data_IF_307528125288
#
_entry.id   IF_307528125288
#
_cell.length_a   1.000
_cell.length_b   1.000
_cell.length_c   1.000
_cell.angle_alpha   90.00
_cell.angle_beta   90.00
_cell.angle_gamma   90.00
#
_symmetry.space_group_name_H-M   'P 1'
#
loop_
_entity.id
_entity.type
_entity.pdbx_description
1 polymer ?
#
# COMPACT_ATOMS: atom_id res chain seq x y z
N UNK A 1 30.35 -12.65 -15.74
CA UNK A 1 28.96 -13.01 -15.37
C UNK A 1 28.19 -13.33 -16.29
N UNK A 2 27.34 -14.46 -16.61
CA UNK A 2 26.39 -14.44 -17.87
C UNK A 2 25.05 -13.64 -17.82
N UNK A 3 24.57 -12.72 -18.53
CA UNK A 3 23.20 -11.88 -18.25
C UNK A 3 22.22 -12.65 -17.68
N UNK A 4 22.32 -14.27 -18.15
CA UNK A 4 21.13 -15.59 -18.34
C UNK A 4 21.24 -15.93 -16.76
N UNK A 5 22.30 -15.61 -16.29
CA UNK A 5 22.20 -16.06 -14.52
C UNK A 5 21.65 -15.02 -13.79
N UNK A 6 21.58 -13.80 -14.21
CA UNK A 6 21.55 -12.62 -13.49
C UNK A 6 19.99 -12.79 -13.60
N UNK A 7 19.20 -12.76 -15.11
CA UNK A 7 17.52 -13.01 -15.37
C UNK A 7 17.55 -13.84 -14.30
N UNK A 8 17.87 -15.27 -14.36
CA UNK A 8 17.36 -16.40 -13.82
C UNK A 8 17.09 -15.81 -12.33
N UNK A 9 18.28 -15.46 -11.57
CA UNK A 9 18.11 -15.25 -10.02
C UNK A 9 17.17 -13.90 -9.93
N UNK A 10 17.33 -13.08 -10.90
CA UNK A 10 16.13 -12.07 -10.88
C UNK A 10 14.19 -12.02 -11.18
N UNK A 11 14.62 -13.17 -11.99
CA UNK A 11 12.90 -13.83 -11.81
C UNK A 11 12.66 -14.97 -10.50
N UNK A 12 13.34 -15.52 -10.02
CA UNK A 12 13.07 -16.18 -9.32
C UNK A 12 13.28 -15.65 -7.86
N UNK A 13 13.40 -14.36 -7.45
CA UNK A 13 13.28 -13.41 -6.64
C UNK A 13 12.17 -12.78 -6.81
N UNK A 14 11.74 -12.34 -7.85
CA UNK A 14 10.56 -11.75 -8.25
C UNK A 14 9.29 -12.57 -7.92
N UNK A 15 9.21 -13.92 -8.60
CA UNK A 15 8.29 -14.45 -8.64
C UNK A 15 8.05 -15.10 -6.95
N UNK A 16 9.04 -15.09 -6.14
CA UNK A 16 9.11 -15.55 -4.14
C UNK A 16 8.55 -14.35 -3.66
N UNK A 17 8.82 -12.87 -4.37
CA UNK A 17 7.79 -11.78 -3.68
C UNK A 17 6.50 -10.94 -4.50
N UNK A 18 6.21 -11.47 -6.00
CA UNK A 18 5.20 -11.57 -6.20
C UNK A 18 3.65 -12.42 -5.17
N UNK A 19 3.76 -13.49 -4.85
CA UNK A 19 3.47 -14.29 -3.62
C UNK A 19 3.28 -14.04 -2.61
N UNK A 20 4.08 -13.06 -2.08
CA UNK A 20 3.82 -12.58 -0.77
C UNK A 20 3.42 -10.96 -1.13
N UNK A 21 3.10 -10.15 -1.90
CA UNK A 21 2.87 -9.24 -2.16
C UNK A 21 0.92 -9.89 -2.32
N UNK A 22 1.19 -10.40 -3.25
CA UNK A 22 -0.51 -11.41 -3.62
C UNK A 22 -1.38 -11.59 -2.38
N UNK A 23 -0.29 -11.85 -1.29
CA UNK A 23 -0.91 -12.76 -0.03
C UNK A 23 -1.17 -11.09 1.03
N UNK A 24 -0.41 -10.36 0.82
CA UNK A 24 -0.56 -8.86 1.80
C UNK A 24 -1.59 -7.71 1.38
N UNK A 25 -1.82 -7.83 -0.64
CA UNK A 25 -3.00 -6.72 -0.79
C UNK A 25 -3.88 -7.20 -1.58
N UNK A 26 -5.14 -6.79 -1.53
CA UNK A 26 -6.21 -6.90 -2.33
C UNK A 26 -5.98 -7.15 -3.90
N UNK A 27 -5.36 -7.38 -4.78
CA UNK A 27 -5.40 -6.93 -5.87
C UNK A 27 -4.15 -6.89 -6.45
N UNK A 28 -3.87 -7.68 -7.42
CA UNK A 28 -2.33 -7.77 -7.93
C UNK A 28 -2.34 -6.24 -8.98
N UNK A 29 -0.83 -5.55 -8.75
CA UNK A 29 -0.88 -4.22 -9.98
C UNK A 29 -0.72 -4.76 -11.08
N UNK A 30 -1.70 -4.28 -12.08
CA UNK A 30 -1.60 -4.52 -13.68
C UNK A 30 -0.43 -4.48 -14.18
N UNK A 31 0.17 -3.16 -14.01
CA UNK A 31 1.62 -2.90 -14.42
C UNK A 31 3.02 -3.84 -14.28
N UNK A 32 2.66 -4.68 -13.51
CA UNK A 32 4.07 -5.60 -12.94
C UNK A 32 3.53 -6.98 -13.94
N UNK A 33 2.53 -7.54 -14.02
CA UNK A 33 2.15 -8.39 -15.28
C UNK A 33 2.46 -8.09 -16.10
N UNK A 34 2.00 -6.80 -16.58
CA UNK A 34 2.06 -6.57 -18.18
C UNK A 34 3.99 -6.34 -18.31
N UNK A 35 4.45 -6.02 -17.34
CA UNK A 35 6.33 -6.23 -17.45
C UNK A 35 6.78 -7.87 -17.51
N UNK A 36 6.09 -8.18 -16.67
CA UNK A 36 6.41 -9.90 -16.70
C UNK A 36 6.32 -10.29 -17.77
N UNK A 37 5.56 -10.56 -18.61
CA UNK A 37 5.09 -10.86 -19.99
C UNK A 37 5.62 -10.23 -20.77
N UNK A 38 6.40 -9.16 -20.74
CA UNK A 38 7.47 -8.45 -21.56
C UNK A 38 8.60 -9.39 -21.32
N UNK A 39 9.23 -9.46 -20.17
CA UNK A 39 10.35 -10.48 -19.77
C UNK A 39 10.36 -12.06 -20.21
N UNK A 40 9.52 -12.06 -19.97
CA UNK A 40 8.79 -13.67 -21.15
C UNK A 40 9.23 -13.97 -22.14
N UNK A 41 8.41 -12.55 -22.99
CA UNK A 41 8.55 -12.89 -24.35
C UNK A 41 9.86 -12.21 -24.83
N UNK A 42 10.30 -11.94 -24.47
CA UNK A 42 12.03 -11.43 -24.69
C UNK A 42 13.01 -12.70 -24.03
N UNK A 43 12.70 -13.28 -23.49
CA UNK A 43 13.36 -14.67 -22.92
C UNK A 43 12.85 -15.65 -23.99
N UNK A 44 11.59 -16.16 -24.99
CA UNK A 44 11.35 -16.67 -25.88
C UNK A 44 12.30 -15.95 -27.14
N UNK A 45 12.39 -14.82 -27.57
CA UNK A 45 13.31 -14.35 -28.27
C UNK A 45 14.72 -14.64 -27.79
N UNK A 46 14.91 -14.88 -26.86
CA UNK A 46 16.52 -15.34 -27.03
C UNK A 46 16.62 -16.52 -27.22
N UNK A 47 15.87 -17.47 -26.64
CA UNK A 47 15.54 -18.95 -27.04
C UNK A 47 15.67 -19.09 -28.57
N UNK A 48 14.80 -18.63 -29.43
CA UNK A 48 14.73 -18.49 -30.40
C UNK A 48 15.76 -18.37 -31.19
N UNK A 49 16.90 -17.38 -30.78
CA UNK A 49 17.96 -16.62 -31.14
C UNK A 49 19.28 -17.39 -30.70
N UNK A 50 19.06 -18.22 -30.06
CA UNK A 50 20.42 -19.19 -29.26
C UNK A 50 21.48 -19.47 -30.09
N UNK A 51 21.21 -19.61 -31.58
CA UNK A 51 22.21 -20.17 -32.71
C UNK A 51 22.27 -18.91 -33.68
N UNK A 52 21.86 -17.71 -33.40
CA UNK A 52 22.73 -16.64 -34.07
C UNK A 52 24.01 -16.82 -34.38
N UNK A 53 24.49 -16.63 -35.66
CA UNK A 53 25.94 -16.55 -35.79
C UNK A 53 26.50 -15.50 -35.28
N UNK A 54 25.92 -14.37 -35.00
CA UNK A 54 26.43 -13.25 -34.47
C UNK A 54 26.11 -13.16 -33.03
N UNK A 55 25.18 -13.47 -32.12
CA UNK A 55 24.97 -13.64 -31.09
C UNK A 55 24.62 -11.88 -30.59
N UNK A 56 24.34 -11.27 -31.39
CA UNK A 56 23.65 -9.84 -31.45
C UNK A 56 22.74 -9.87 -30.76
N UNK A 57 21.54 -10.69 -31.65
CA UNK A 57 19.95 -11.22 -31.45
C UNK A 57 19.76 -11.97 -30.22
N UNK A 58 20.50 -12.73 -29.85
CA UNK A 58 20.48 -13.35 -28.44
C UNK A 58 21.20 -12.37 -27.27
N UNK A 59 21.94 -11.30 -27.01
CA UNK A 59 22.10 -10.64 -26.61
C UNK A 59 21.05 -9.80 -25.73
N UNK A 60 20.74 -8.99 -27.40
CA UNK A 60 19.73 -7.79 -27.46
C UNK A 60 18.42 -8.57 -26.73
N UNK A 61 18.12 -9.63 -27.08
CA UNK A 61 17.15 -10.45 -26.39
C UNK A 61 16.94 -10.60 -24.76
N UNK A 62 18.23 -11.12 -24.55
CA UNK A 62 18.51 -11.05 -23.24
C UNK A 62 18.36 -9.51 -22.26
N UNK A 63 19.04 -8.45 -22.71
CA UNK A 63 19.21 -7.33 -22.43
C UNK A 63 17.71 -7.01 -22.00
N UNK A 64 16.75 -7.22 -22.97
CA UNK A 64 15.22 -6.55 -23.10
C UNK A 64 14.40 -7.27 -21.71
N UNK A 65 14.72 -8.36 -21.71
CA UNK A 65 14.53 -9.76 -20.65
C UNK A 65 14.91 -8.95 -19.50
N UNK A 66 16.14 -9.00 -19.04
CA UNK A 66 16.53 -8.03 -17.63
C UNK A 66 16.27 -6.97 -17.77
N UNK A 67 15.51 -5.83 -18.66
CA UNK A 67 15.50 -4.42 -17.89
C UNK A 67 13.92 -4.76 -18.03
N UNK A 68 12.86 -5.63 -18.84
CA UNK A 68 11.82 -5.75 -18.49
C UNK A 68 11.39 -6.57 -16.90
N UNK A 69 12.12 -7.41 -16.83
CA UNK A 69 12.24 -7.81 -15.11
C UNK A 69 12.78 -6.67 -14.03
N UNK A 70 13.81 -5.75 -14.41
CA UNK A 70 13.87 -4.91 -13.53
C UNK A 70 12.30 -3.69 -13.15
N UNK A 71 11.75 -3.23 -14.62
CA UNK A 71 10.77 -2.51 -14.58
C UNK A 71 9.58 -3.09 -13.65
N UNK A 72 9.21 -4.53 -14.05
CA UNK A 72 8.90 -4.81 -12.99
C UNK A 72 8.55 -5.15 -11.74
N UNK A 73 10.03 -5.13 -11.52
CA UNK A 73 10.43 -4.98 -9.73
C UNK A 73 10.01 -3.42 -9.43
N UNK A 74 10.37 -2.36 -10.55
CA UNK A 74 10.08 -0.95 -9.84
C UNK A 74 8.27 -1.27 -9.56
N UNK A 75 7.77 -1.46 -10.61
CA UNK A 75 6.27 -1.13 -10.37
C UNK A 75 5.18 -2.02 -9.25
N UNK A 76 6.83 -3.19 -8.89
CA UNK A 76 5.79 -3.85 -7.78
C UNK A 76 6.08 -3.45 -6.53
N UNK A 77 7.41 -2.36 -6.02
CA UNK A 77 7.54 -1.67 -5.14
C UNK A 77 6.76 -0.08 -5.13
N UNK A 78 6.59 0.50 -6.21
CA UNK A 78 5.69 1.50 -6.39
C UNK A 78 3.96 1.02 -6.25
N UNK A 79 3.38 -0.41 -6.55
CA UNK A 79 2.33 -0.21 -6.37
C UNK A 79 2.07 -0.93 -5.17
N UNK A 80 3.11 -1.33 -3.82
CA UNK A 80 2.89 -1.03 -2.76
C UNK A 80 2.86 -0.16 -1.98
N UNK A 81 3.78 1.54 -2.27
CA UNK A 81 4.11 2.39 -2.07
C UNK A 81 2.12 3.06 -2.14
N UNK A 82 1.59 2.99 -3.08
CA UNK A 82 0.44 3.96 -3.56
C UNK A 82 -0.28 3.30 -3.21
N UNK A 83 -0.52 1.79 -2.84
CA UNK A 83 -1.82 1.04 -2.08
C UNK A 83 -1.81 1.50 -1.11
N UNK A 84 -0.24 1.45 0.21
CA UNK A 84 -0.31 1.57 1.54
C UNK A 84 -0.57 3.47 1.72
N UNK A 85 -0.19 4.11 0.70
CA UNK A 85 -0.64 5.65 1.24
C UNK A 85 -2.13 6.21 0.78
N UNK A 86 -2.88 5.14 -0.34
CA UNK A 86 -4.10 5.68 -0.35
C UNK A 86 -4.85 4.90 0.91
N UNK A 87 -4.63 3.58 1.29
CA UNK A 87 -5.16 3.39 2.41
C UNK A 87 -5.31 4.15 3.40
N UNK A 88 -4.03 4.38 3.72
CA UNK A 88 -4.00 5.51 5.57
C UNK A 88 -4.26 6.52 5.11
N UNK A 89 -4.95 7.56 3.41
CA UNK A 89 -5.72 8.71 3.69
C UNK A 89 -6.75 8.81 3.76
N UNK A 90 -7.74 7.32 3.01
CA UNK A 90 -8.86 7.33 2.84
C UNK A 90 -8.87 6.79 4.81
N UNK A 91 -7.93 6.16 5.49
CA UNK A 91 -8.64 5.60 6.86
C UNK A 91 -8.55 7.13 7.78
N UNK A 92 -7.58 7.95 7.18
CA UNK A 92 -7.42 9.17 7.74
C UNK A 92 -8.26 10.59 7.71
N UNK A 93 -8.65 10.32 6.26
CA UNK A 93 -9.83 11.68 5.71
C UNK A 93 -11.98 10.77 6.91
N UNK A 94 -11.58 9.48 6.58
CA UNK A 94 -12.95 9.33 7.17
C UNK A 94 -13.07 8.51 8.71
N UNK A 95 -12.09 8.50 8.78
CA UNK A 95 -12.10 7.56 10.43
C UNK A 95 -10.63 8.80 11.29
N UNK A 96 -10.50 9.78 11.26
CA UNK A 96 -9.36 10.50 11.69
C UNK A 96 -8.55 10.06 13.32
N UNK A 97 -9.90 10.23 14.05
CA UNK A 97 -9.63 10.11 15.38
C UNK A 97 -8.95 8.40 15.52
N UNK A 98 -9.82 7.57 15.08
CA UNK A 98 -10.08 6.23 15.29
C UNK A 98 -8.96 6.16 14.71
N UNK A 99 -8.41 6.34 13.26
CA UNK A 99 -6.82 6.15 12.98
C UNK A 99 -5.54 7.01 13.77
N UNK A 100 -5.80 7.88 14.51
CA UNK A 100 -5.17 8.22 15.54
C UNK A 100 -4.61 7.05 17.02
N UNK A 101 -6.17 6.90 17.19
CA UNK A 101 -5.85 5.98 18.47
C UNK A 101 -5.27 4.59 18.29
N UNK A 102 -5.78 3.81 17.24
CA UNK A 102 -5.31 2.46 17.14
C UNK A 102 -3.78 3.04 16.44
N UNK A 103 -3.23 3.53 15.34
CA UNK A 103 -2.21 3.27 14.53
C UNK A 103 -1.36 4.25 15.64
N UNK A 104 -1.65 5.13 16.15
CA UNK A 104 -0.38 5.98 16.96
C UNK A 104 0.64 6.92 16.14
N UNK A 105 1.89 6.12 16.66
CA UNK A 105 3.02 6.58 15.91
C UNK A 105 3.51 5.89 14.84
N UNK A 106 2.96 4.49 14.74
CA UNK A 106 3.27 3.81 13.45
C UNK A 106 2.48 4.34 12.48
N UNK A 107 1.62 5.11 12.27
CA UNK A 107 1.22 6.04 11.31
C UNK A 107 2.06 6.88 10.30
N UNK A 108 2.90 7.62 11.06
CA UNK A 108 3.63 8.97 11.05
C UNK A 108 5.42 7.36 10.37
N UNK A 109 5.50 6.78 10.97
CA UNK A 109 6.53 5.66 10.48
C UNK A 109 6.09 5.05 8.89
N UNK A 110 5.08 4.67 8.76
CA UNK A 110 4.27 4.38 7.40
C UNK A 110 5.01 5.56 6.59
N UNK A 111 4.50 6.49 6.47
CA UNK A 111 4.35 7.91 6.10
C UNK A 111 6.22 8.10 5.62
N UNK A 112 6.49 8.53 6.50
CA UNK A 112 8.56 8.52 6.20
C UNK A 112 8.67 7.33 5.73
N UNK A 113 8.10 6.30 5.82
CA UNK A 113 9.10 5.14 4.88
C UNK A 113 8.58 5.40 3.03
N UNK A 114 7.07 5.41 3.15
CA UNK A 114 6.44 6.33 1.46
C UNK A 114 7.22 7.05 0.87
N UNK A 115 7.35 7.85 1.98
CA UNK A 115 8.16 9.79 1.46
C UNK A 115 9.64 8.82 1.12
N UNK A 116 10.42 8.27 1.71
CA UNK A 116 11.36 7.88 1.18
C UNK A 116 11.65 7.26 0.30
N UNK A 117 10.97 6.13 0.24
CA UNK A 117 10.23 5.31 -1.25
C UNK A 117 10.00 5.69 -2.55
N UNK A 118 9.56 6.72 -2.42
CA UNK A 118 9.16 7.53 -3.44
C UNK A 118 9.77 8.74 -3.94
N UNK A 119 10.90 9.13 -2.98
CA UNK A 119 11.98 9.86 -3.63
C UNK A 119 12.76 8.73 -4.48
N UNK A 120 13.16 8.22 -4.09
CA UNK A 120 13.81 6.69 -4.62
C UNK A 120 13.23 6.24 -6.25
N UNK A 121 11.94 6.11 -6.10
CA UNK A 121 11.47 5.80 -6.84
C UNK A 121 11.52 6.88 -8.22
N UNK A 122 11.03 8.02 -7.77
CA UNK A 122 11.30 8.94 -8.39
C UNK A 122 12.38 9.04 -9.16
N UNK A 123 13.38 9.04 -8.68
CA UNK A 123 14.75 9.17 -8.86
C UNK A 123 14.92 7.99 -9.96
N UNK A 124 14.85 7.27 -9.86
CA UNK A 124 14.91 6.03 -10.87
C UNK A 124 14.32 5.70 -12.11
N UNK A 125 13.20 6.81 -12.03
CA UNK A 125 12.29 7.16 -13.73
C UNK A 125 13.27 8.31 -13.93
N UNK A 126 13.96 9.38 -13.45
CA UNK A 126 14.67 10.30 -13.64
C UNK A 126 16.31 10.10 -14.22
N UNK A 127 16.80 8.37 -13.71
CA UNK A 127 18.07 8.35 -13.91
C UNK A 127 17.69 6.55 -14.41
N UNK A 128 17.49 6.56 -15.79
CA UNK A 128 17.19 5.01 -16.31
C UNK A 128 18.00 4.37 -15.71
N UNK A 129 19.28 5.03 -16.24
CA UNK A 129 20.71 3.91 -15.97
C UNK A 129 21.14 3.30 -14.31
N UNK A 130 20.42 4.06 -13.34
CA UNK A 130 20.83 3.93 -11.84
C UNK A 130 19.56 3.06 -11.66
N UNK A 131 18.79 2.74 -12.22
CA UNK A 131 17.76 2.27 -11.86
C UNK A 131 17.83 0.70 -11.29
N UNK A 132 18.93 -0.15 -11.67
CA UNK A 132 19.34 -1.20 -11.19
C UNK A 132 19.93 -1.09 -9.98
N UNK A 133 20.57 -0.07 -9.79
CA UNK A 133 21.34 0.18 -8.40
C UNK A 133 20.62 0.36 -7.68
N UNK A 134 19.34 1.35 -7.90
CA UNK A 134 18.44 1.97 -6.85
C UNK A 134 17.25 0.85 -5.91
N UNK A 135 17.07 0.22 -7.53
CA UNK A 135 16.35 -1.30 -7.04
C UNK A 135 16.93 -2.25 -5.84
N UNK A 136 18.02 -2.77 -6.58
CA UNK A 136 19.01 -3.51 -6.05
C UNK A 136 19.21 -3.72 -4.78
N UNK A 137 20.05 -2.37 -4.16
CA UNK A 137 20.42 -1.76 -2.81
C UNK A 137 19.81 -1.03 -1.97
N UNK A 138 18.87 -0.01 -2.75
CA UNK A 138 18.10 1.01 -1.64
C UNK A 138 16.99 0.67 -1.47
N UNK A 139 16.20 -0.35 -2.24
CA UNK A 139 14.75 -0.62 -2.73
C UNK A 139 14.56 -1.95 -1.27
N UNK A 140 14.66 -2.71 -2.46
CA UNK A 140 13.96 -4.21 -2.31
C UNK A 140 15.17 -4.77 -1.14
N UNK A 141 16.51 -4.57 -0.70
CA UNK A 141 17.19 -5.61 0.06
C UNK A 141 16.80 -4.79 1.44
N UNK A 142 16.49 -3.25 1.15
CA UNK A 142 16.50 -2.56 2.65
C UNK A 142 14.75 -2.13 3.18
N UNK A 143 13.64 -2.21 1.82
CA UNK A 143 12.46 -1.86 2.60
C UNK A 143 11.32 -2.40 2.13
N UNK A 144 11.24 -3.52 1.43
CA UNK A 144 10.62 -4.27 0.83
C UNK A 144 9.98 -4.87 1.61
N UNK A 145 10.51 -5.70 2.71
CA UNK A 145 9.97 -6.82 3.78
C UNK A 145 8.88 -5.36 5.19
N UNK A 146 9.48 -3.81 5.46
CA UNK A 146 9.20 -3.22 5.98
C UNK A 146 7.43 -2.62 5.12
N UNK A 147 7.53 -2.70 3.89
CA UNK A 147 6.26 -2.12 3.17
C UNK A 147 5.48 -3.38 3.39
N UNK A 148 5.61 -4.66 3.12
CA UNK A 148 4.91 -6.28 3.44
C UNK A 148 4.35 -5.71 5.09
N UNK A 149 5.52 -5.97 5.52
CA UNK A 149 5.12 -5.37 7.04
C UNK A 149 4.50 -4.39 7.48
N UNK A 150 3.98 -3.81 7.06
CA UNK A 150 2.92 -2.16 7.11
C UNK A 150 1.80 -2.52 6.25
N UNK A 151 1.39 -3.25 5.29
CA UNK A 151 0.63 -3.86 4.62
C UNK A 151 0.12 -4.45 5.52
N UNK A 152 0.47 -5.39 6.33
CA UNK A 152 -0.37 -6.45 7.29
C UNK A 152 -0.50 -5.56 8.42
N UNK A 153 0.48 -5.02 8.79
CA UNK A 153 -0.48 -4.35 10.69
C UNK A 153 -1.58 -3.33 9.96
N UNK A 154 -1.34 -2.54 8.90
CA UNK A 154 -2.42 -1.42 8.48
C UNK A 154 -4.06 -2.47 8.12
N UNK A 155 -3.79 -3.76 7.54
CA UNK A 155 -4.91 -4.84 7.17
C UNK A 155 -5.44 -4.63 8.49
N UNK A 156 -5.08 -5.22 9.42
CA UNK A 156 -5.05 -5.36 10.96
C UNK A 156 -5.76 -3.96 11.36
N UNK A 157 -4.96 -3.31 11.48
CA UNK A 157 -5.66 -1.70 11.93
C UNK A 157 -6.75 -1.50 11.60
N UNK A 158 -7.21 -1.83 10.49
CA UNK A 158 -8.36 -1.36 9.46
C UNK A 158 -9.60 -1.66 9.90
N UNK A 159 -9.67 -3.07 10.27
CA UNK A 159 -10.64 -3.78 11.27
C UNK A 159 -11.09 -2.62 12.72
N UNK A 160 -10.12 -2.47 12.99
CA UNK A 160 -9.67 -2.04 14.57
C UNK A 160 -10.65 -0.58 14.54
N UNK A 161 -10.30 0.49 13.13
CA UNK A 161 -10.54 1.54 13.24
C UNK A 161 -12.17 1.70 13.11
N UNK A 162 -12.47 0.68 12.09
CA UNK A 162 -13.56 0.33 11.99
C UNK A 162 -14.76 0.36 12.94
N UNK A 163 -14.08 -0.80 13.73
CA UNK A 163 -15.02 -1.18 14.87
C UNK A 163 -15.08 -0.42 15.90
N UNK A 164 -14.05 0.49 16.57
CA UNK A 164 -13.91 1.67 17.34
C UNK A 164 -14.71 2.74 16.56
N UNK A 165 -15.27 3.20 15.22
CA UNK A 165 -16.01 4.04 14.58
C UNK A 165 -17.23 3.71 14.96
N UNK A 166 -17.63 2.58 14.66
CA UNK A 166 -19.22 2.23 14.69
C UNK A 166 -19.27 2.26 16.30
N UNK A 167 -18.67 1.89 16.87
CA UNK A 167 -18.76 2.17 18.78
C UNK A 167 -18.76 3.59 19.26
N UNK A 168 -18.23 4.45 18.51
CA UNK A 168 -18.52 5.84 18.95
C UNK A 168 -19.63 6.13 18.37
N UNK A 169 -19.86 5.85 17.36
CA UNK A 169 -21.45 6.37 16.69
C UNK A 169 -22.32 5.83 17.58
N UNK A 170 -22.51 4.85 17.89
CA UNK A 170 -23.19 4.19 19.14
C UNK A 170 -23.67 5.01 20.18
N UNK A 171 -22.30 5.36 20.77
CA UNK A 171 -22.15 6.20 22.14
C UNK A 171 -22.84 7.26 21.31
N UNK A 172 -22.36 8.09 20.69
CA UNK A 172 -22.81 9.44 20.54
C UNK A 172 -24.54 9.36 19.85
N UNK A 173 -24.76 8.35 19.60
CA UNK A 173 -26.53 8.68 19.57
C UNK A 173 -26.91 8.07 20.67
N UNK A 174 -26.58 6.95 21.45
CA UNK A 174 -26.80 7.34 23.15
C UNK A 174 -26.90 8.29 23.82
N UNK A 175 -25.60 9.07 23.67
CA UNK A 175 -25.64 10.77 24.47
C UNK A 175 -26.55 11.36 23.93
N UNK A 176 -26.64 11.49 22.59
CA UNK A 176 -27.71 12.64 22.10
C UNK A 176 -29.18 12.04 22.29
N UNK A 177 -29.34 11.24 22.62
CA UNK A 177 -30.69 10.63 23.36
C UNK A 177 -31.15 10.84 24.80
N UNK A 178 -29.66 10.39 25.60
CA UNK A 178 -30.09 11.25 26.94
C UNK A 178 -30.04 12.49 26.93
N UNK A 179 -29.02 13.65 26.21
CA UNK A 179 -29.12 14.58 26.43
C UNK A 179 -30.80 15.28 25.95
N UNK A 180 -31.08 14.40 24.68
CA UNK A 180 -32.81 14.91 24.47
C UNK A 180 -33.94 15.08 25.58
N UNK A 181 -33.73 13.58 26.30
CA UNK A 181 -34.23 13.08 27.41
C UNK A 181 -34.32 13.62 28.50
N UNK A 182 -33.38 14.28 28.51
CA UNK A 182 -33.24 15.28 29.83
C UNK A 182 -33.73 16.80 29.96
N UNK A 183 -33.48 17.13 28.46
CA UNK A 183 -33.62 18.54 27.99
C UNK A 183 -35.43 18.45 28.36
N UNK A 184 -36.03 17.20 27.62
CA UNK A 184 -37.61 17.33 27.75
C UNK A 184 -38.35 17.26 28.99
N UNK A 185 -37.41 16.63 30.06
CA UNK A 185 -37.80 16.36 31.82
C UNK A 185 -37.29 17.73 32.01
N UNK A 186 -36.60 18.40 31.57
CA UNK A 186 -36.59 19.53 32.00
C UNK A 186 -37.76 21.20 31.80
N UNK A 187 -38.03 20.64 30.57
CA UNK A 187 -38.94 21.71 30.23
C UNK A 187 -40.41 20.83 30.85
N UNK A 188 -40.42 19.73 30.83
CA UNK A 188 -42.05 19.08 31.77
C UNK A 188 -42.01 20.15 33.21
N UNK A 189 -40.92 19.91 33.66
CA UNK A 189 -40.51 19.94 35.02
C UNK A 189 -41.06 21.71 35.44
N UNK A 190 -40.54 22.02 34.32
CA UNK A 190 -40.87 23.93 34.58
C UNK A 190 -42.18 24.31 34.26
N UNK A 191 -42.81 23.75 33.24
CA UNK A 191 -44.38 24.07 32.90
C UNK A 191 -45.41 23.57 34.15
N UNK A 192 -44.87 22.41 34.47
CA UNK A 192 -45.63 21.87 35.99
C UNK A 192 -45.10 22.85 36.91
N UNK A 193 -44.12 23.36 37.56
CA UNK A 193 -43.85 24.58 38.27
C UNK A 193 -44.41 25.59 37.62
N UNK A 194 -44.66 26.21 37.07
CA UNK A 194 -45.54 27.65 36.54
C UNK A 194 -46.98 27.48 36.38
N UNK A 195 -47.58 26.01 36.14
CA UNK A 195 -48.88 26.22 36.20
C UNK A 195 -49.36 25.74 37.83
N UNK A 196 -48.42 25.14 38.74
CA UNK A 196 -48.54 25.41 40.52
C UNK A 196 -48.69 26.49 40.81
N UNK A 197 -47.73 27.27 40.56
CA UNK A 197 -47.28 28.90 40.88
C UNK A 197 -48.61 29.72 40.36
N UNK A 198 -49.11 29.55 39.61
CA UNK A 198 -50.03 30.20 38.70
C UNK A 198 -51.79 29.71 39.51
N UNK A 199 -52.08 28.41 39.92
CA UNK A 199 -52.62 28.04 40.99
C UNK A 199 -53.46 28.01 42.40
N UNK A 200 -51.66 28.71 42.46
CA UNK A 200 -51.49 29.25 44.39
C UNK A 200 -52.02 30.67 44.71
#
# INVERSE_FOLDING_TARGET
MLNFDRIITLHGKLAGRVKQVESAIEGFPPEVLNEYRYACRALIEALDNQDDPTGNKFQHAESKAYHALLNAYHDLSDGLVIDLTVRLDELTTHHLAETIQVLGNKRREIVILCNELNEKIAKSRGEPELRIQIYEEDIYEAHLDDLLTYHTDLKVATQDIFQLSEENKKEKERLNQKANFSLITSIVIGVIGIGIAIIW
#
